data_IF_348589833269
#
_entry.id   IF_348589833269
#
_cell.length_a   1.000
_cell.length_b   1.000
_cell.length_c   1.000
_cell.angle_alpha   90.00
_cell.angle_beta   90.00
_cell.angle_gamma   90.00
#
_symmetry.space_group_name_H-M   'P 1'
#
loop_
_entity.id
_entity.type
_entity.pdbx_description
1 polymer ?
#
# COMPACT_ATOMS: atom_id res chain seq x y z
N UNK A 1 6.66 -1.40 -12.77
CA UNK A 1 5.93 0.27 -13.11
C UNK A 1 6.13 1.28 -11.85
N UNK A 2 5.41 0.49 -11.03
CA UNK A 2 5.23 1.42 -9.37
C UNK A 2 6.76 1.58 -8.94
N UNK A 3 7.34 0.43 -8.94
CA UNK A 3 8.99 0.16 -8.25
C UNK A 3 9.80 1.21 -9.04
N UNK A 4 9.95 1.39 -10.34
CA UNK A 4 11.09 2.09 -10.78
C UNK A 4 10.12 3.94 -11.04
N UNK A 5 8.83 4.04 -11.01
CA UNK A 5 8.56 5.37 -11.27
C UNK A 5 7.42 5.41 -10.45
N UNK A 6 7.26 4.92 -8.75
CA UNK A 6 5.83 5.39 -8.45
C UNK A 6 4.90 6.47 -8.44
N UNK A 7 5.23 7.86 -8.73
CA UNK A 7 4.52 9.19 -8.77
C UNK A 7 3.89 8.82 -10.29
N UNK A 8 5.12 8.91 -11.46
CA UNK A 8 4.11 8.80 -12.61
C UNK A 8 3.35 7.46 -12.65
N UNK A 9 3.31 6.44 -12.22
CA UNK A 9 2.34 5.17 -12.06
C UNK A 9 1.42 5.75 -11.27
N UNK A 10 1.14 6.59 -10.17
CA UNK A 10 0.13 7.04 -9.90
C UNK A 10 -0.94 8.02 -10.48
N UNK A 11 0.00 9.08 -11.27
CA UNK A 11 -0.27 10.13 -12.17
C UNK A 11 -1.02 9.26 -13.37
N UNK A 12 -0.36 8.27 -13.69
CA UNK A 12 -1.31 7.34 -14.71
C UNK A 12 -2.61 6.98 -14.37
N UNK A 13 -2.34 6.02 -13.59
CA UNK A 13 -3.75 6.34 -12.98
C UNK A 13 -5.18 7.26 -12.59
N UNK A 14 -4.34 8.27 -12.30
CA UNK A 14 -5.28 9.36 -11.79
C UNK A 14 -5.89 9.77 -13.61
N UNK A 15 -5.01 10.09 -14.96
CA UNK A 15 -5.29 10.57 -15.80
C UNK A 15 -6.22 9.96 -16.77
N UNK A 16 -6.03 8.08 -16.59
CA UNK A 16 -6.88 7.21 -17.21
C UNK A 16 -7.60 6.97 -16.77
N UNK A 17 -7.77 6.17 -15.82
CA UNK A 17 -8.78 5.65 -15.08
C UNK A 17 -9.83 7.15 -14.51
N UNK A 18 -9.25 8.24 -13.61
CA UNK A 18 -9.87 9.42 -12.83
C UNK A 18 -10.37 10.19 -14.40
N UNK A 19 -9.91 10.01 -15.63
CA UNK A 19 -10.71 10.60 -16.65
C UNK A 19 -11.96 9.93 -17.07
N UNK A 20 -11.58 8.52 -17.65
CA UNK A 20 -13.43 7.92 -17.60
C UNK A 20 -14.26 8.46 -15.88
N UNK A 21 -13.89 8.19 -14.90
CA UNK A 21 -14.50 8.41 -13.56
C UNK A 21 -15.34 10.14 -14.12
N UNK A 22 -14.94 10.82 -14.48
CA UNK A 22 -15.69 12.08 -14.83
C UNK A 22 -16.63 11.89 -15.95
N UNK A 23 -16.52 11.37 -17.02
CA UNK A 23 -17.51 10.78 -17.76
C UNK A 23 -19.14 10.56 -17.51
N UNK A 24 -20.16 11.07 -18.33
CA UNK A 24 -21.63 10.98 -17.88
C UNK A 24 -21.97 9.53 -18.04
N UNK A 25 -21.37 8.73 -18.90
CA UNK A 25 -21.09 7.07 -19.12
C UNK A 25 -20.64 6.03 -18.03
N UNK A 26 -19.84 6.62 -16.96
CA UNK A 26 -19.28 6.23 -15.93
C UNK A 26 -20.43 5.65 -14.65
N UNK A 27 -20.82 4.44 -14.91
CA UNK A 27 -21.57 3.70 -14.24
C UNK A 27 -21.52 3.11 -12.98
N UNK A 28 -20.15 3.65 -12.37
CA UNK A 28 -19.51 3.00 -11.08
C UNK A 28 -18.29 1.76 -11.57
N UNK A 29 -18.03 1.17 -13.03
CA UNK A 29 -17.15 0.37 -13.31
C UNK A 29 -16.44 0.94 -14.39
N UNK A 30 -15.15 0.11 -14.90
CA UNK A 30 -14.69 0.36 -15.75
C UNK A 30 -14.74 0.38 -17.12
N UNK A 31 -14.75 1.10 -18.53
CA UNK A 31 -15.00 0.76 -19.63
C UNK A 31 -13.81 0.23 -20.26
N UNK A 32 -14.24 -0.88 -21.28
CA UNK A 32 -13.21 -1.99 -21.81
C UNK A 32 -11.90 -1.28 -22.48
N UNK A 33 -12.42 0.09 -22.95
CA UNK A 33 -11.59 1.06 -23.99
C UNK A 33 -11.41 2.67 -23.37
N UNK A 34 -10.34 2.94 -23.96
CA UNK A 34 -10.18 4.24 -22.83
C UNK A 34 -10.67 5.27 -24.00
N UNK A 35 -10.69 5.08 -25.28
CA UNK A 35 -11.64 6.04 -26.47
C UNK A 35 -13.16 5.58 -26.27
N UNK A 36 -14.35 6.14 -25.77
CA UNK A 36 -15.64 5.64 -25.07
C UNK A 36 -16.44 6.54 -26.32
N UNK A 37 -15.66 7.94 -26.90
CA UNK A 37 -16.23 8.71 -27.71
C UNK A 37 -16.62 7.80 -29.09
N UNK A 38 -15.86 6.76 -29.64
CA UNK A 38 -15.50 6.18 -30.19
C UNK A 38 -15.85 4.75 -29.93
N UNK A 39 -16.75 4.46 -29.56
CA UNK A 39 -17.62 2.68 -29.23
C UNK A 39 -18.18 2.27 -30.63
N UNK A 40 -17.33 1.80 -31.25
CA UNK A 40 -17.22 1.40 -32.85
C UNK A 40 -18.08 0.04 -32.93
N UNK A 41 -18.04 -0.54 -32.58
CA UNK A 41 -18.35 -1.87 -32.01
C UNK A 41 -19.50 -2.14 -30.63
N UNK A 42 -20.53 -3.12 -31.39
CA UNK A 42 -21.16 -4.05 -30.31
C UNK A 42 -20.53 -4.85 -29.36
N UNK A 43 -19.64 -4.67 -29.61
CA UNK A 43 -18.44 -5.96 -28.54
C UNK A 43 -17.85 -5.44 -27.28
N UNK A 44 -17.98 -3.78 -27.04
CA UNK A 44 -17.71 -2.62 -26.35
C UNK A 44 -18.47 -2.55 -25.68
N UNK A 45 -18.17 -2.68 -24.27
CA UNK A 45 -18.57 -2.87 -22.73
C UNK A 45 -17.98 -1.24 -21.88
N UNK A 46 -19.02 -0.65 -21.26
CA UNK A 46 -19.01 0.58 -20.04
C UNK A 46 -18.74 -0.47 -18.82
N UNK A 47 -18.51 -1.96 -18.56
CA UNK A 47 -18.50 -2.72 -17.22
C UNK A 47 -17.47 -3.73 -17.65
N UNK A 48 -16.32 -3.66 -17.58
CA UNK A 48 -15.06 -4.75 -17.84
C UNK A 48 -13.96 -4.91 -16.62
N UNK A 49 -14.22 -6.30 -16.11
CA UNK A 49 -13.35 -6.60 -15.20
C UNK A 49 -11.85 -6.27 -14.92
N UNK A 50 -11.25 -6.95 -16.42
CA UNK A 50 -10.15 -6.35 -16.79
C UNK A 50 -9.39 -5.07 -16.96
N UNK A 51 -10.21 -4.04 -16.82
CA UNK A 51 -9.77 -2.70 -16.43
C UNK A 51 -10.31 -2.41 -15.27
N UNK A 52 -10.19 -3.44 -14.13
CA UNK A 52 -10.01 -2.84 -12.94
C UNK A 52 -8.23 -3.03 -12.09
N UNK A 53 -7.55 -2.41 -12.94
CA UNK A 53 -6.52 -2.97 -12.59
C UNK A 53 -6.08 -1.80 -11.27
N UNK A 54 -6.44 -0.77 -11.05
CA UNK A 54 -6.53 0.04 -9.86
C UNK A 54 -6.88 -0.56 -8.41
N UNK A 55 -7.42 -1.48 -9.11
CA UNK A 55 -8.35 -2.30 -7.48
C UNK A 55 -7.38 -3.39 -6.65
N UNK A 56 -6.40 -3.67 -8.04
CA UNK A 56 -5.16 -4.71 -7.59
C UNK A 56 -3.95 -3.91 -7.29
N UNK A 57 -3.75 -2.61 -7.83
CA UNK A 57 -2.86 -1.68 -7.69
C UNK A 57 -2.46 -0.64 -6.84
N UNK A 58 -3.66 -0.55 -6.29
CA UNK A 58 -3.51 0.73 -5.32
C UNK A 58 -3.34 -0.28 -3.86
N UNK A 59 -3.98 -1.54 -3.42
CA UNK A 59 -4.03 -1.54 -1.98
C UNK A 59 -2.08 -2.53 -2.44
N UNK A 60 -1.81 -3.06 -3.30
CA UNK A 60 -0.22 -3.43 -3.52
C UNK A 60 0.53 -2.34 -3.49
N UNK A 61 0.47 -1.59 -3.90
CA UNK A 61 1.55 -0.67 -4.34
C UNK A 61 1.45 0.94 -3.50
N UNK A 62 0.51 1.13 -3.29
CA UNK A 62 0.41 2.41 -2.75
C UNK A 62 0.43 2.04 -1.17
N UNK A 63 -0.86 1.61 -1.07
CA UNK A 63 -0.85 0.88 0.32
C UNK A 63 0.50 0.30 1.27
N UNK A 64 0.73 -0.96 0.32
CA UNK A 64 2.00 -1.90 0.49
C UNK A 64 1.67 -2.65 0.56
N UNK A 65 0.74 -3.65 0.57
CA UNK A 65 0.62 -4.35 0.72
C UNK A 65 0.74 -5.89 -0.05
N UNK A 66 1.98 -6.79 -0.42
CA UNK A 66 2.55 -7.66 -1.21
C UNK A 66 2.55 -8.97 -0.38
N UNK A 67 1.75 -10.08 -1.15
CA UNK A 67 2.37 -11.67 -0.55
C UNK A 67 3.90 -11.73 -0.83
N UNK A 68 4.59 -12.22 0.14
CA UNK A 68 5.88 -13.01 0.10
C UNK A 68 5.55 -14.02 -0.11
N UNK A 69 5.18 -14.78 0.27
CA UNK A 69 4.88 -16.05 -0.15
C UNK A 69 3.48 -16.58 -0.69
N UNK A 70 3.03 -17.67 -1.14
CA UNK A 70 1.83 -18.93 -1.43
C UNK A 70 1.01 -18.30 -0.49
N UNK A 71 -0.41 -17.93 -0.64
CA UNK A 71 -1.37 -18.54 0.83
C UNK A 71 -1.28 -16.67 1.72
N UNK A 72 -0.42 -15.98 1.71
CA UNK A 72 -0.61 -14.98 2.21
C UNK A 72 0.22 -15.09 3.85
N UNK A 73 1.08 -16.56 4.00
CA UNK A 73 1.62 -16.73 5.07
C UNK A 73 2.65 -15.98 5.83
N UNK A 74 3.57 -15.31 4.50
CA UNK A 74 4.54 -14.44 4.75
C UNK A 74 3.80 -13.00 4.00
N UNK A 75 3.93 -11.99 4.06
CA UNK A 75 3.86 -11.31 3.16
C UNK A 75 4.66 -9.56 3.63
N UNK A 76 4.56 -8.39 2.86
CA UNK A 76 5.04 -7.43 3.14
C UNK A 76 4.20 -6.35 3.37
N UNK A 77 4.51 -5.25 4.03
CA UNK A 77 3.94 -3.64 4.37
C UNK A 77 5.24 -2.60 4.21
N UNK A 78 4.97 -2.07 2.63
CA UNK A 78 6.11 -1.02 2.32
C UNK A 78 5.19 -0.10 1.87
N UNK A 79 4.59 0.56 2.49
CA UNK A 79 4.07 2.12 1.96
C UNK A 79 4.73 2.93 0.89
N UNK A 80 4.24 3.31 -0.19
CA UNK A 80 5.04 3.83 -1.20
C UNK A 80 3.72 5.26 -1.54
N UNK A 81 4.47 6.60 -1.03
CA UNK A 81 3.73 7.64 -0.42
C UNK A 81 3.44 8.11 -1.88
N UNK A 82 4.10 8.62 -2.74
CA UNK A 82 4.20 9.43 -3.84
C UNK A 82 3.97 10.67 -3.04
N UNK A 83 2.84 11.12 -4.01
CA UNK A 83 2.48 12.84 -2.92
C UNK A 83 1.50 12.74 -2.39
N UNK A 84 0.98 11.46 -2.14
CA UNK A 84 -0.31 11.25 -1.09
C UNK A 84 0.26 11.59 0.41
N UNK A 85 -0.46 12.14 1.65
CA UNK A 85 -0.41 12.01 2.61
C UNK A 85 -0.98 10.86 3.70
N UNK A 86 -1.99 10.45 3.11
CA UNK A 86 -1.96 9.18 3.81
C UNK A 86 -3.08 7.43 3.14
N UNK A 87 -2.66 6.79 3.25
CA UNK A 87 -3.82 5.80 3.01
C UNK A 87 -3.83 4.54 3.89
N UNK A 88 -5.25 4.20 3.68
CA UNK A 88 -6.02 3.04 4.60
C UNK A 88 -6.19 2.27 3.71
N UNK A 89 -6.63 1.18 4.47
CA UNK A 89 -6.97 -0.01 3.33
C UNK A 89 -6.96 -1.67 4.23
N UNK A 90 -8.00 -2.19 3.77
CA UNK A 90 -7.74 -4.26 4.76
C UNK A 90 -7.33 -4.81 3.34
N UNK A 91 -6.86 -5.45 3.31
CA UNK A 91 -6.38 -6.87 2.67
C UNK A 91 -6.76 -8.28 3.03
N UNK A 92 -8.13 -8.44 2.77
CA UNK A 92 -8.29 -9.95 3.18
C UNK A 92 -7.06 -11.06 2.62
N UNK A 93 -7.38 -12.28 3.79
CA UNK A 93 -6.22 -13.34 3.28
C UNK A 93 -6.91 -14.51 3.85
N UNK A 94 -6.37 -15.50 3.69
CA UNK A 94 -7.28 -16.67 4.25
C UNK A 94 -6.95 -17.30 5.80
N UNK A 95 -6.25 -16.37 5.98
CA UNK A 95 -5.48 -15.87 7.96
C UNK A 95 -6.10 -14.81 8.54
N UNK A 96 -6.88 -14.21 7.42
CA UNK A 96 -7.90 -13.12 8.36
C UNK A 96 -7.32 -11.65 7.55
N UNK A 97 -7.58 -10.46 8.50
CA UNK A 97 -8.01 -9.17 7.60
C UNK A 97 -5.98 -9.05 7.95
N UNK A 98 -5.59 -8.16 6.45
CA UNK A 98 -4.76 -7.27 7.08
C UNK A 98 -5.12 -5.96 7.24
N UNK A 99 -4.77 -5.26 7.85
CA UNK A 99 -5.42 -4.08 8.19
C UNK A 99 -3.82 -3.08 8.21
N UNK A 100 -3.93 -1.92 7.02
CA UNK A 100 -3.00 -0.74 6.92
C UNK A 100 -3.68 0.71 7.09
N UNK A 101 -2.90 1.50 7.58
CA UNK A 101 -3.57 2.84 7.80
C UNK A 101 -2.02 3.47 8.11
N UNK A 102 -1.57 4.41 6.80
CA UNK A 102 -0.31 5.30 7.35
C UNK A 102 -0.32 7.04 7.13
N UNK A 103 0.09 7.23 7.62
CA UNK A 103 0.19 8.87 7.42
C UNK A 103 1.52 9.23 7.44
N UNK A 104 1.81 10.17 6.08
CA UNK A 104 3.63 10.60 5.55
C UNK A 104 2.83 12.33 5.79
N UNK A 105 3.14 13.14 6.98
CA UNK A 105 2.60 14.27 7.21
C UNK A 105 3.98 15.24 6.47
N UNK A 106 3.60 16.35 5.61
CA UNK A 106 4.97 17.35 5.59
C UNK A 106 5.40 17.99 6.75
N UNK A 107 5.33 17.46 7.86
CA UNK A 107 6.13 18.16 9.09
C UNK A 107 7.22 17.09 9.81
N UNK A 108 7.36 15.93 8.86
CA UNK A 108 8.69 14.95 9.13
C UNK A 108 7.77 13.56 10.21
N UNK A 109 7.02 13.61 10.31
CA UNK A 109 6.50 12.71 11.16
C UNK A 109 5.32 11.63 10.77
N UNK A 110 5.85 10.61 10.53
CA UNK A 110 5.36 9.17 9.50
C UNK A 110 5.14 8.73 10.78
N UNK A 111 3.44 7.41 10.67
CA UNK A 111 2.84 6.73 11.19
C UNK A 111 2.45 5.96 10.58
N UNK A 112 2.43 4.75 11.12
CA UNK A 112 1.79 3.58 10.62
C UNK A 112 1.14 2.52 11.25
N UNK A 113 -0.19 2.19 10.93
CA UNK A 113 -0.31 0.92 11.81
C UNK A 113 -0.11 -0.52 11.00
N UNK A 114 -0.43 -1.46 11.55
CA UNK A 114 -0.38 -2.64 11.09
C UNK A 114 -1.11 -4.04 11.70
N UNK A 115 -2.14 -4.66 10.99
CA UNK A 115 -2.50 -5.48 11.97
C UNK A 115 -2.12 -6.85 11.12
N UNK A 116 -0.75 -7.63 11.87
CA UNK A 116 -0.71 -8.91 11.04
C UNK A 116 -1.60 -9.86 11.80
N UNK A 117 -2.51 -10.55 10.82
CA UNK A 117 -3.51 -11.63 11.20
C UNK A 117 -2.79 -13.06 11.78
N UNK A 118 -3.06 -13.72 12.92
CA UNK A 118 -2.29 -15.18 13.35
C UNK A 118 -1.99 -16.06 12.42
N UNK A 119 -0.68 -16.57 12.82
CA UNK A 119 -0.23 -17.60 11.70
C UNK A 119 0.67 -17.19 10.48
N UNK A 120 0.46 -15.99 10.62
CA UNK A 120 1.68 -14.64 9.38
C UNK A 120 2.58 -13.82 10.06
N UNK A 121 3.60 -13.46 9.42
CA UNK A 121 4.38 -13.01 9.87
C UNK A 121 4.48 -11.37 8.73
N UNK A 122 4.68 -10.67 9.01
CA UNK A 122 5.50 -9.29 8.19
C UNK A 122 6.52 -9.05 7.83
N UNK A 123 6.78 -8.62 6.99
CA UNK A 123 8.50 -7.49 6.59
C UNK A 123 7.80 -6.24 6.54
N UNK A 124 8.01 -5.48 7.56
CA UNK A 124 7.57 -3.77 6.98
C UNK A 124 8.40 -3.20 7.18
N UNK A 125 8.31 -1.62 6.36
CA UNK A 125 9.28 -1.36 5.88
C UNK A 125 9.16 0.34 6.35
N UNK A 126 9.69 0.83 6.95
CA UNK A 126 9.25 2.43 7.20
C UNK A 126 10.47 3.33 6.38
N UNK A 127 10.24 4.36 6.43
CA UNK A 127 10.99 5.36 5.96
C UNK A 127 12.28 5.74 6.98
N UNK A 128 13.56 5.99 6.75
CA UNK A 128 14.48 6.42 7.81
C UNK A 128 15.94 6.01 7.35
N UNK A 129 16.54 6.03 8.22
CA UNK A 129 18.08 5.12 7.92
C UNK A 129 18.98 4.91 9.42
N UNK A 130 17.74 5.08 10.31
CA UNK A 130 18.12 5.42 12.26
C UNK A 130 17.11 4.31 12.60
N UNK A 131 17.41 3.20 13.15
CA UNK A 131 16.60 2.82 13.86
C UNK A 131 15.82 2.81 14.83
N UNK A 132 17.01 3.69 15.72
CA UNK A 132 16.63 4.26 17.11
C UNK A 132 15.84 4.75 17.22
N UNK A 133 15.00 5.81 15.93
CA UNK A 133 14.62 6.76 16.03
C UNK A 133 12.86 6.57 15.78
N UNK A 134 13.06 5.10 15.35
CA UNK A 134 11.46 4.45 15.42
C UNK A 134 11.00 3.90 16.47
N UNK A 135 9.75 4.46 17.01
CA UNK A 135 8.99 3.83 18.12
C UNK A 135 7.98 2.82 17.48
N UNK A 136 7.60 1.93 18.11
CA UNK A 136 6.89 0.84 17.80
C UNK A 136 5.89 0.69 19.00
N UNK A 137 4.90 1.13 19.52
CA UNK A 137 3.33 0.79 20.47
C UNK A 137 4.02 1.87 21.58
N UNK A 138 4.86 2.94 20.88
CA UNK A 138 5.11 4.08 21.91
C UNK A 138 6.66 3.63 22.63
N UNK A 139 7.10 2.24 22.50
CA UNK A 139 8.26 1.93 23.40
C UNK A 139 9.77 2.13 22.04
N UNK A 140 10.70 2.02 22.47
CA UNK A 140 11.77 2.06 21.15
C UNK A 140 12.06 0.60 20.74
N UNK A 141 12.12 0.51 19.53
CA UNK A 141 11.83 -0.91 18.34
C UNK A 141 12.58 -2.21 19.21
N UNK A 142 13.47 -1.86 20.01
CA UNK A 142 14.28 -2.90 20.76
C UNK A 142 13.64 -3.68 21.83
N UNK A 143 13.01 -2.80 22.65
CA UNK A 143 11.94 -3.66 23.89
C UNK A 143 11.24 -4.98 23.82
N UNK A 144 10.67 -5.03 22.18
CA UNK A 144 9.96 -6.65 21.96
C UNK A 144 10.89 -7.47 21.24
N UNK A 145 11.37 -8.37 21.63
CA UNK A 145 12.44 -9.82 21.40
C UNK A 145 11.88 -10.02 20.06
N UNK A 146 10.33 -10.14 20.28
CA UNK A 146 9.34 -10.45 19.23
C UNK A 146 10.02 -9.87 17.45
N UNK A 147 10.29 -8.32 17.73
CA UNK A 147 10.58 -7.41 16.62
C UNK A 147 11.76 -7.66 16.22
N UNK A 148 12.25 -7.97 14.65
CA UNK A 148 13.44 -8.06 14.48
C UNK A 148 13.76 -6.99 13.11
N UNK A 149 14.70 -6.09 13.89
CA UNK A 149 15.27 -5.44 12.81
C UNK A 149 16.27 -6.45 11.86
N UNK A 150 15.96 -5.86 10.30
CA UNK A 150 16.44 -6.66 9.62
C UNK A 150 17.78 -5.99 8.66
N UNK A 151 17.30 -4.60 8.93
CA UNK A 151 18.55 -3.70 8.26
C UNK A 151 17.60 -2.40 8.14
N UNK A 152 18.88 -1.70 7.53
CA UNK A 152 18.43 -0.65 6.77
C UNK A 152 18.94 -0.55 4.74
N UNK A 153 18.29 0.37 4.45
CA UNK A 153 18.86 0.24 2.73
C UNK A 153 17.71 1.15 2.12
N UNK A 154 18.30 2.45 1.36
CA UNK A 154 17.80 3.04 0.65
C UNK A 154 16.56 3.72 1.36
N UNK A 155 16.91 4.49 2.42
CA UNK A 155 16.40 5.37 2.83
C UNK A 155 14.61 4.72 3.35
N UNK A 156 15.03 3.27 4.19
CA UNK A 156 14.13 2.74 4.56
C UNK A 156 14.94 1.84 5.58
N UNK A 157 13.75 1.28 6.44
CA UNK A 157 14.73 0.51 7.67
C UNK A 157 13.72 -0.46 7.74
N UNK A 158 14.01 -2.11 7.71
CA UNK A 158 13.11 -3.24 7.62
C UNK A 158 13.03 -3.80 8.81
N UNK A 159 11.95 -4.30 9.50
CA UNK A 159 11.39 -4.89 10.75
C UNK A 159 10.83 -6.39 10.23
N UNK A 160 11.00 -7.48 10.89
CA UNK A 160 9.85 -8.37 10.68
C UNK A 160 9.10 -8.53 11.90
N UNK A 161 7.86 -8.37 11.87
CA UNK A 161 7.30 -8.79 12.84
C UNK A 161 6.00 -9.63 12.76
N UNK A 162 5.84 -10.94 13.83
CA UNK A 162 4.92 -11.55 13.50
C UNK A 162 3.06 -11.19 13.63
N UNK A 163 2.19 -12.14 13.79
CA UNK A 163 1.21 -11.56 14.12
C UNK A 163 1.17 -10.74 15.64
N UNK A 164 0.06 -10.21 15.50
CA UNK A 164 -0.62 -8.55 16.01
C UNK A 164 -0.70 -7.57 16.12
N UNK A 165 -0.54 -6.44 16.77
CA UNK A 165 -0.98 -5.15 16.00
C UNK A 165 0.03 -4.08 16.29
N UNK A 166 0.11 -3.42 15.23
CA UNK A 166 2.09 -2.83 15.76
C UNK A 166 1.47 -1.31 15.34
N UNK A 167 2.24 -0.14 15.74
CA UNK A 167 1.87 1.37 15.38
C UNK A 167 3.52 1.58 15.52
N UNK A 168 4.23 1.94 14.37
CA UNK A 168 5.05 2.34 14.04
C UNK A 168 4.83 3.89 14.41
N UNK A 169 6.02 4.55 14.63
CA UNK A 169 6.08 6.11 14.84
C UNK A 169 7.55 6.33 14.51
N UNK A 170 7.76 7.39 13.56
CA UNK A 170 8.90 8.16 13.60
C UNK A 170 8.83 9.87 13.39
N UNK A 171 9.72 10.67 14.15
CA UNK A 171 9.17 11.89 14.57
C UNK A 171 10.58 12.50 14.01
N UNK A 172 11.17 13.67 13.30
CA UNK A 172 12.28 14.20 13.25
C UNK A 172 12.38 15.18 13.85
N UNK A 173 11.71 15.58 14.46
CA UNK A 173 11.59 16.19 16.02
C UNK A 173 13.11 15.57 16.93
#
# INVERSE_FOLDING_TARGET
MFDAKPQWSLDFIRNNWGTQMKTPLFNGSWHENWDIANFSSDLMTTSHAWCSGPTALLPQKVLGVEPTSAGWQTFSVKPNFCDLKWAKGIVPTPYGSIAVDWENNTEGVFKLYVLVPDKTTSKVSVPGNDPTKIKINNLAFDRNPAIKLLGSENGRIEFLIPAGEYRFEKSDK
#
